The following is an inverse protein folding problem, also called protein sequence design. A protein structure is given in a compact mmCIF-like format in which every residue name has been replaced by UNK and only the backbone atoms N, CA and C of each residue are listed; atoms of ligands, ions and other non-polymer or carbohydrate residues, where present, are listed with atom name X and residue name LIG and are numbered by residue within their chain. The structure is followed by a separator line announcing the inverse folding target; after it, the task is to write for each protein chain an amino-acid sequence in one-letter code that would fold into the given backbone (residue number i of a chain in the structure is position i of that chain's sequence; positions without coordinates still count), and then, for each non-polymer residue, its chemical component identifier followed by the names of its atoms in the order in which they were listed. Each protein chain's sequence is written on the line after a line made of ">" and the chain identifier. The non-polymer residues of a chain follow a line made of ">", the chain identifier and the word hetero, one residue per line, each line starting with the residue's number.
data_IF_502759891016
#
_entry.id   IF_502759891016
#
_cell.length_a   1.000
_cell.length_b   1.000
_cell.length_c   1.000
_cell.angle_alpha   90.00
_cell.angle_beta   90.00
_cell.angle_gamma   90.00
#
_symmetry.space_group_name_H-M   'P 1'
#
loop_
_entity.id
_entity.type
_entity.pdbx_description
1 polymer ?
#
# COMPACT_ATOMS: atom_id res chain seq x y z
N UNK A 1 -62.19 -87.26 20.57
CA UNK A 1 -60.60 -86.69 20.97
C UNK A 1 -60.72 -86.35 19.73
N UNK A 2 -60.20 -84.67 20.18
CA UNK A 2 -60.10 -83.68 21.00
C UNK A 2 -60.60 -82.75 20.48
N UNK A 3 -60.97 -81.36 21.50
CA UNK A 3 -60.98 -79.99 21.05
C UNK A 3 -59.58 -79.17 21.46
N UNK A 4 -58.97 -78.69 21.03
CA UNK A 4 -57.89 -77.52 21.48
C UNK A 4 -57.85 -76.19 21.36
N UNK A 5 -57.30 -75.59 22.61
CA UNK A 5 -58.09 -74.14 22.88
C UNK A 5 -56.81 -73.22 22.27
N UNK A 6 -58.05 -72.04 21.73
CA UNK A 6 -57.10 -70.98 21.25
C UNK A 6 -57.44 -69.81 22.69
N UNK A 7 -56.51 -69.70 23.36
CA UNK A 7 -56.70 -68.65 24.67
C UNK A 7 -55.38 -67.78 24.91
N UNK A 8 -53.92 -68.38 23.89
CA UNK A 8 -52.81 -67.65 24.44
C UNK A 8 -52.47 -66.23 23.56
N UNK A 9 -52.93 -66.08 22.68
CA UNK A 9 -52.55 -65.07 21.43
C UNK A 9 -52.59 -63.36 21.71
N UNK A 10 -54.19 -62.96 22.90
CA UNK A 10 -53.87 -61.53 23.43
C UNK A 10 -53.40 -61.42 24.48
N UNK A 11 -53.09 -61.61 25.34
CA UNK A 11 -52.25 -61.25 26.46
C UNK A 11 -50.70 -60.99 26.21
N UNK A 12 -50.18 -61.44 25.27
CA UNK A 12 -48.69 -60.76 24.77
C UNK A 12 -48.49 -59.54 23.74
N UNK A 13 -49.70 -59.17 23.16
CA UNK A 13 -49.59 -57.90 22.50
C UNK A 13 -49.99 -56.82 22.90
N UNK A 14 -51.13 -56.77 24.48
CA UNK A 14 -50.72 -55.45 25.01
C UNK A 14 -49.25 -55.24 25.64
N UNK A 15 -48.57 -55.94 26.28
CA UNK A 15 -47.50 -55.91 26.55
C UNK A 15 -46.58 -55.32 25.22
N UNK A 16 -46.36 -55.84 24.17
CA UNK A 16 -45.68 -54.84 23.34
C UNK A 16 -45.89 -53.70 22.96
N UNK A 17 -47.07 -53.49 22.80
CA UNK A 17 -47.87 -52.67 22.64
C UNK A 17 -47.81 -51.30 23.48
N UNK A 18 -47.47 -51.58 24.80
CA UNK A 18 -47.06 -51.03 26.29
C UNK A 18 -45.18 -50.64 25.82
N UNK A 19 -44.81 -51.62 25.22
CA UNK A 19 -43.00 -51.48 25.14
C UNK A 19 -43.42 -50.65 23.59
N UNK A 20 -43.39 -50.85 22.65
CA UNK A 20 -43.71 -49.54 22.01
C UNK A 20 -43.84 -48.24 22.44
N UNK A 21 -44.82 -48.30 23.08
CA UNK A 21 -45.40 -47.18 23.35
C UNK A 21 -44.55 -46.62 24.26
N UNK A 22 -43.67 -47.02 25.16
CA UNK A 22 -42.82 -46.40 26.22
C UNK A 22 -41.60 -46.30 25.23
N UNK A 23 -41.34 -46.69 24.40
CA UNK A 23 -40.06 -46.70 23.68
C UNK A 23 -40.16 -45.22 22.87
N UNK A 24 -41.30 -45.25 22.43
CA UNK A 24 -41.31 -44.12 21.69
C UNK A 24 -41.84 -42.57 22.56
N UNK A 25 -41.91 -43.27 23.82
CA UNK A 25 -42.32 -41.88 24.90
C UNK A 25 -40.26 -41.51 25.37
N UNK A 26 -39.38 -42.42 25.42
CA UNK A 26 -37.91 -42.72 25.45
C UNK A 26 -37.31 -41.53 24.06
N UNK A 27 -37.93 -42.33 23.12
CA UNK A 27 -37.27 -41.41 21.75
C UNK A 27 -37.58 -39.90 22.01
N UNK A 28 -38.87 -39.50 22.43
CA UNK A 28 -38.73 -38.66 21.87
C UNK A 28 -38.66 -37.10 23.46
N UNK A 29 -38.03 -38.26 24.64
CA UNK A 29 -37.31 -37.53 25.92
C UNK A 29 -35.72 -37.40 25.17
N UNK A 30 -35.54 -37.95 24.54
CA UNK A 30 -33.91 -37.80 24.41
C UNK A 30 -33.41 -37.82 23.00
N UNK A 31 -34.58 -37.00 22.20
CA UNK A 31 -34.87 -35.94 21.05
C UNK A 31 -34.38 -35.05 21.64
N UNK A 32 -33.14 -34.63 22.55
CA UNK A 32 -32.99 -33.41 23.12
C UNK A 32 -32.83 -32.13 21.70
N UNK A 33 -33.45 -31.43 21.52
CA UNK A 33 -32.93 -30.43 20.44
C UNK A 33 -31.93 -30.64 20.01
N UNK A 34 -31.69 -31.02 18.76
CA UNK A 34 -30.13 -30.31 17.98
C UNK A 34 -30.52 -28.59 17.59
N UNK A 35 -30.59 -27.93 18.15
CA UNK A 35 -30.85 -26.84 17.75
C UNK A 35 -29.67 -26.22 17.11
N UNK A 36 -29.67 -26.22 15.91
CA UNK A 36 -28.85 -25.44 14.90
C UNK A 36 -28.88 -24.25 15.36
N UNK A 37 -28.56 -23.59 15.96
CA UNK A 37 -28.13 -22.29 16.41
C UNK A 37 -27.68 -21.18 14.63
N UNK A 38 -28.23 -20.94 13.88
CA UNK A 38 -27.53 -20.10 13.02
C UNK A 38 -27.01 -18.97 13.26
N UNK A 39 -25.60 -19.19 13.23
CA UNK A 39 -24.84 -18.13 13.97
C UNK A 39 -24.90 -17.43 12.08
N UNK A 40 -25.09 -15.81 12.56
CA UNK A 40 -25.40 -15.24 11.33
C UNK A 40 -24.43 -14.28 11.18
N UNK A 41 -23.93 -13.99 9.82
CA UNK A 41 -22.60 -13.87 9.12
C UNK A 41 -23.25 -12.51 8.45
N UNK A 42 -22.91 -11.29 8.80
CA UNK A 42 -22.94 -9.59 8.40
C UNK A 42 -21.58 -9.16 7.92
N UNK A 43 -21.64 -9.00 6.75
CA UNK A 43 -20.62 -8.19 5.98
C UNK A 43 -20.53 -7.00 5.03
N UNK A 44 -20.14 -6.04 5.89
CA UNK A 44 -20.38 -4.42 5.22
C UNK A 44 -19.27 -3.89 3.89
N UNK A 45 -18.35 -4.86 3.40
CA UNK A 45 -17.70 -4.52 2.58
C UNK A 45 -16.23 -4.85 3.14
N UNK A 46 -15.12 -4.63 2.09
CA UNK A 46 -13.96 -4.46 2.44
C UNK A 46 -13.59 -2.61 1.58
N UNK A 47 -12.95 -2.07 2.47
CA UNK A 47 -12.26 -0.99 2.48
C UNK A 47 -10.46 -1.51 1.92
N UNK A 48 -10.53 -0.35 1.24
CA UNK A 48 -8.95 -0.48 0.45
C UNK A 48 -8.07 0.52 0.04
N UNK A 49 -7.12 0.89 0.85
CA UNK A 49 -6.08 2.14 1.22
C UNK A 49 -4.80 1.16 0.04
N UNK A 50 -4.25 2.66 -0.51
CA UNK A 50 -3.01 2.11 -1.16
C UNK A 50 -2.00 3.40 -0.49
N UNK A 51 -0.58 3.16 -0.19
CA UNK A 51 0.20 4.22 -0.48
C UNK A 51 1.47 3.44 -1.30
N UNK A 52 2.33 4.69 -1.64
CA UNK A 52 3.58 4.55 -2.36
C UNK A 52 4.71 5.09 -1.51
N UNK A 53 5.74 4.31 -1.82
CA UNK A 53 7.37 4.27 -1.04
C UNK A 53 7.74 5.35 -1.75
N UNK A 54 7.84 6.38 -1.93
CA UNK A 54 8.81 7.29 -2.44
C UNK A 54 9.44 8.53 -2.05
N UNK A 55 10.20 8.70 -1.74
CA UNK A 55 10.90 9.93 -1.12
C UNK A 55 10.54 11.46 -1.17
N UNK A 56 9.88 11.89 -0.40
CA UNK A 56 9.38 13.34 -0.21
C UNK A 56 9.60 13.93 0.59
N UNK A 57 10.38 15.58 0.30
CA UNK A 57 10.87 16.24 1.38
C UNK A 57 10.57 15.79 3.05
N UNK A 58 10.90 16.41 3.88
CA UNK A 58 9.89 16.27 5.10
C UNK A 58 8.88 17.17 4.79
N UNK A 59 9.37 18.64 4.62
CA UNK A 59 8.10 19.73 4.51
C UNK A 59 7.15 19.86 3.69
N UNK A 60 7.15 19.16 2.45
CA UNK A 60 6.01 18.45 1.70
C UNK A 60 5.03 17.96 2.31
N UNK A 61 3.76 18.90 1.57
CA UNK A 61 2.78 18.57 2.55
C UNK A 61 1.57 17.88 1.72
N UNK A 62 2.06 17.34 0.75
CA UNK A 62 1.17 16.54 -0.76
C UNK A 62 1.75 15.05 0.16
N UNK A 63 0.79 14.18 -0.72
CA UNK A 63 0.78 12.97 -0.96
C UNK A 63 2.39 12.63 -1.68
N UNK A 64 2.70 11.45 -0.89
CA UNK A 64 4.33 10.45 -2.20
C UNK A 64 3.27 10.14 -3.14
N UNK A 65 4.14 10.23 -4.56
CA UNK A 65 3.43 9.47 -6.15
C UNK A 65 3.73 8.55 -6.31
N UNK A 66 3.37 8.00 -7.13
CA UNK A 66 3.70 6.90 -7.62
C UNK A 66 4.73 6.97 -8.90
N UNK A 67 5.90 6.48 -9.02
CA UNK A 67 7.11 6.79 -9.88
C UNK A 67 7.27 5.79 -10.51
N UNK A 68 7.79 5.48 -11.69
CA UNK A 68 8.29 4.02 -12.08
C UNK A 68 9.29 3.75 -11.37
N UNK A 69 8.95 1.79 -10.60
CA UNK A 69 10.02 1.02 -9.78
C UNK A 69 9.46 1.52 -8.43
N UNK A 70 8.46 2.58 -8.09
CA UNK A 70 8.29 2.94 -6.72
C UNK A 70 7.38 1.79 -5.99
N UNK A 71 7.39 0.94 -5.02
CA UNK A 71 6.72 0.31 -4.21
C UNK A 71 5.29 0.82 -4.07
N UNK A 72 4.47 0.07 -4.06
CA UNK A 72 2.83 0.41 -4.10
C UNK A 72 2.18 -0.77 -2.57
N UNK A 73 2.07 -0.71 -1.63
CA UNK A 73 1.51 -1.06 -0.81
C UNK A 73 -0.48 -0.57 -0.39
N UNK A 74 -0.69 -2.30 -0.54
CA UNK A 74 -2.74 -2.31 -1.15
C UNK A 74 -2.99 -2.96 0.36
N UNK A 75 -3.53 -2.23 1.56
CA UNK A 75 -4.01 -2.92 2.63
C UNK A 75 -5.79 -3.18 2.71
N UNK A 76 -6.06 -4.02 3.25
CA UNK A 76 -7.33 -4.36 2.75
C UNK A 76 -7.72 -4.08 4.31
N UNK A 77 -9.10 -3.60 5.00
CA UNK A 77 -9.73 -3.74 5.77
C UNK A 77 -11.17 -4.15 6.05
N UNK A 78 -12.06 -5.35 6.33
CA UNK A 78 -12.58 -5.65 6.07
C UNK A 78 -13.32 -5.71 7.32
N UNK A 79 -14.92 -5.78 7.33
CA UNK A 79 -15.74 -5.38 7.98
C UNK A 79 -16.66 -6.52 7.95
N UNK A 80 -16.26 -7.36 8.83
CA UNK A 80 -17.12 -8.70 8.89
C UNK A 80 -17.25 -8.67 10.39
N UNK A 81 -18.73 -9.66 10.94
CA UNK A 81 -19.38 -9.75 11.98
C UNK A 81 -19.78 -11.18 11.91
N UNK A 82 -19.40 -12.42 12.76
CA UNK A 82 -19.44 -13.31 13.07
C UNK A 82 -20.14 -13.74 14.43
N UNK A 83 -21.39 -13.80 14.75
CA UNK A 83 -22.28 -14.56 15.91
C UNK A 83 -22.16 -12.84 17.13
N UNK A 84 -21.86 -11.79 16.11
CA UNK A 84 -22.19 -10.34 17.05
C UNK A 84 -20.66 -10.11 17.46
N UNK A 85 -19.70 -10.82 17.09
CA UNK A 85 -18.56 -9.85 17.07
C UNK A 85 -17.74 -9.60 15.74
N UNK A 86 -17.13 -8.68 15.34
CA UNK A 86 -15.98 -8.75 14.54
C UNK A 86 -14.99 -9.65 14.40
N UNK A 87 -14.64 -10.06 13.20
CA UNK A 87 -13.12 -10.88 13.09
C UNK A 87 -12.53 -9.64 13.11
N UNK A 88 -10.88 -10.29 13.41
CA UNK A 88 -10.05 -9.91 12.81
C UNK A 88 -9.13 -9.96 12.08
N UNK A 89 -8.34 -9.41 11.45
CA UNK A 89 -7.57 -10.10 9.88
C UNK A 89 -6.75 -11.46 10.17
N UNK A 90 -6.36 -11.65 11.63
CA UNK A 90 -5.60 -12.37 11.61
C UNK A 90 -6.28 -13.88 11.36
N UNK A 91 -8.12 -14.27 11.33
CA UNK A 91 -8.63 -15.10 11.89
C UNK A 91 -9.29 -15.11 10.39
N UNK A 92 -8.95 -14.81 9.56
CA UNK A 92 -9.51 -14.34 8.00
C UNK A 92 -8.17 -14.68 7.20
N UNK A 93 -8.45 -14.97 5.82
CA UNK A 93 -7.60 -16.09 4.96
C UNK A 93 -7.84 -14.90 3.86
N UNK A 94 -7.08 -14.61 3.17
CA UNK A 94 -6.87 -13.53 2.19
C UNK A 94 -6.14 -13.56 0.84
N UNK A 95 -6.79 -13.93 -0.29
CA UNK A 95 -5.84 -14.58 -1.54
C UNK A 95 -6.15 -12.99 -2.59
N UNK A 96 -4.73 -12.48 -2.46
CA UNK A 96 -4.27 -11.55 -3.31
C UNK A 96 -4.68 -12.04 -4.81
N UNK A 97 -5.29 -10.44 -5.77
CA UNK A 97 -4.72 -11.31 -7.39
C UNK A 97 -4.31 -9.43 -7.49
N UNK A 98 -3.15 -9.42 -8.65
CA UNK A 98 -2.60 -8.47 -9.33
C UNK A 98 -3.06 -8.45 -10.78
N UNK A 99 -3.19 -8.13 -11.14
CA UNK A 99 -3.91 -8.07 -12.85
C UNK A 99 -4.07 -9.38 -13.05
N UNK A 100 -5.21 -10.30 -12.72
CA UNK A 100 -5.69 -11.67 -12.95
C UNK A 100 -4.31 -12.60 -12.22
N UNK A 101 -2.98 -12.38 -11.99
CA UNK A 101 -2.53 -13.05 -11.76
C UNK A 101 -2.21 -12.99 -9.89
N UNK A 102 -2.36 -14.74 -9.73
CA UNK A 102 -2.65 -14.88 -8.29
C UNK A 102 -1.19 -14.35 -7.12
N UNK A 103 -1.26 -13.64 -5.99
CA UNK A 103 0.01 -12.97 -5.54
C UNK A 103 0.12 -13.68 -4.29
N UNK A 104 0.80 -15.03 -4.55
CA UNK A 104 1.36 -15.85 -3.36
C UNK A 104 1.65 -15.30 -2.18
N UNK A 105 2.79 -14.66 -2.56
CA UNK A 105 3.18 -14.90 -1.22
C UNK A 105 2.73 -13.50 -0.18
N UNK A 106 1.63 -13.02 -0.97
CA UNK A 106 0.53 -12.23 -0.29
C UNK A 106 -0.29 -12.30 0.23
N UNK A 107 -0.60 -13.78 -0.05
CA UNK A 107 -1.90 -14.64 0.21
C UNK A 107 -1.56 -15.07 1.32
N UNK A 108 -2.73 -15.80 2.44
CA UNK A 108 -2.69 -17.00 3.17
C UNK A 108 -3.55 -15.97 4.54
N UNK A 109 -3.58 -16.75 5.54
CA UNK A 109 -4.02 -16.54 7.09
C UNK A 109 -3.40 -15.00 7.63
N UNK A 110 -3.97 -13.84 8.09
CA UNK A 110 -3.69 -12.80 8.66
C UNK A 110 -3.23 -11.96 7.24
N UNK A 111 -3.10 -11.94 5.94
CA UNK A 111 -2.34 -11.86 5.28
C UNK A 111 -3.20 -10.34 4.53
N UNK A 112 -3.64 -9.16 5.06
CA UNK A 112 -4.19 -8.17 5.24
C UNK A 112 -4.02 -7.37 4.22
N UNK A 113 -2.24 -7.16 3.31
CA UNK A 113 -2.25 -6.60 2.74
C UNK A 113 -1.45 -6.92 1.21
N UNK A 114 -1.20 -6.17 0.42
CA UNK A 114 -0.32 -6.74 -0.98
C UNK A 114 0.74 -5.69 -1.70
N UNK A 115 1.84 -5.47 -1.11
CA UNK A 115 3.22 -5.36 -1.79
C UNK A 115 3.61 -5.59 -3.21
N UNK A 116 3.71 -4.40 -4.22
CA UNK A 116 4.08 -4.87 -5.46
C UNK A 116 5.11 -3.54 -5.65
N UNK A 117 5.33 -3.78 -6.84
CA UNK A 117 6.13 -2.17 -7.77
C UNK A 117 5.67 -1.69 -8.75
N UNK A 118 5.49 -0.70 -9.09
CA UNK A 118 5.41 -0.18 -10.18
C UNK A 118 5.84 -0.12 -11.76
N UNK A 119 4.91 -0.65 -12.80
CA UNK A 119 6.03 -1.13 -13.90
C UNK A 119 6.68 0.24 -14.50
N UNK A 120 8.06 -0.23 -15.15
CA UNK A 120 8.29 1.22 -15.91
C UNK A 120 8.06 1.08 -17.82
N UNK A 121 7.74 0.03 -18.00
CA UNK A 121 7.14 -0.56 -19.59
C UNK A 121 5.41 -0.13 -19.94
N UNK A 122 4.54 -0.42 -19.05
CA UNK A 122 3.12 -0.67 -18.66
C UNK A 122 2.47 0.78 -18.50
N UNK A 123 1.80 1.64 -19.63
CA UNK A 123 1.32 2.66 -19.14
C UNK A 123 -0.51 2.25 -18.64
N UNK A 124 -0.39 0.70 -18.17
CA UNK A 124 -1.72 0.44 -17.46
C UNK A 124 -1.97 0.78 -16.45
N UNK A 125 -3.05 0.94 -16.02
CA UNK A 125 -3.29 0.84 -14.29
C UNK A 125 -3.56 -0.63 -13.85
N UNK A 126 -3.08 -0.79 -12.54
CA UNK A 126 -2.88 -1.89 -11.92
C UNK A 126 -4.57 -2.29 -11.14
N UNK A 127 -5.14 -3.60 -11.18
CA UNK A 127 -5.64 -3.81 -10.98
C UNK A 127 -5.57 -5.03 -9.69
N UNK A 128 -5.63 -4.45 -8.92
CA UNK A 128 -5.14 -5.50 -7.58
C UNK A 128 -6.95 -5.82 -6.75
N UNK A 129 -6.96 -7.14 -6.76
CA UNK A 129 -8.16 -7.77 -6.14
C UNK A 129 -7.63 -8.78 -4.98
N UNK A 130 -8.58 -8.76 -4.00
CA UNK A 130 -8.58 -9.36 -2.79
C UNK A 130 -10.16 -10.59 -2.17
N UNK A 131 -9.65 -11.88 -2.38
CA UNK A 131 -10.76 -12.53 -1.85
C UNK A 131 -10.48 -12.47 -0.21
N UNK A 132 -11.17 -12.23 0.65
CA UNK A 132 -11.32 -12.52 2.07
C UNK A 132 -12.76 -13.62 2.44
N UNK A 133 -11.95 -14.74 3.13
CA UNK A 133 -12.76 -15.55 3.58
C UNK A 133 -12.48 -16.00 4.94
N UNK A 134 -13.08 -17.11 5.99
CA UNK A 134 -12.45 -17.52 6.59
C UNK A 134 -11.71 -18.85 6.60
N UNK A 135 -11.40 -19.20 7.78
CA UNK A 135 -11.09 -20.83 7.79
C UNK A 135 -11.76 -21.96 7.38
N UNK A 136 -13.16 -22.05 7.95
CA UNK A 136 -14.27 -22.90 7.19
C UNK A 136 -14.81 -22.35 6.20
N UNK A 137 -14.55 -21.65 4.93
CA UNK A 137 -14.76 -21.12 3.84
C UNK A 137 -16.16 -21.09 4.05
N UNK A 138 -16.93 -20.68 5.17
CA UNK A 138 -18.37 -20.85 4.99
C UNK A 138 -18.84 -19.04 4.41
N UNK A 139 -18.45 -18.36 4.30
CA UNK A 139 -17.93 -17.01 3.36
C UNK A 139 -16.86 -16.53 2.56
N UNK A 140 -16.97 -16.09 1.26
CA UNK A 140 -16.07 -15.59 0.40
C UNK A 140 -16.29 -14.11 0.10
N UNK A 141 -15.76 -13.10 0.03
CA UNK A 141 -16.06 -11.97 -0.37
C UNK A 141 -15.14 -10.86 -1.00
N UNK A 142 -15.30 -10.13 -2.19
CA UNK A 142 -14.36 -9.45 -2.83
C UNK A 142 -14.16 -8.22 -2.80
N UNK A 143 -13.33 -7.95 -2.55
CA UNK A 143 -12.89 -6.34 -2.61
C UNK A 143 -11.77 -6.11 -3.82
N UNK A 144 -11.95 -4.95 -4.72
CA UNK A 144 -11.32 -4.30 -5.71
C UNK A 144 -10.76 -3.44 -5.31
N UNK A 145 -9.25 -2.76 -5.83
CA UNK A 145 -8.85 -1.31 -6.22
C UNK A 145 -8.20 -1.01 -7.09
N UNK A 146 -8.36 -0.16 -7.84
CA UNK A 146 -7.81 0.11 -9.27
C UNK A 146 -6.96 1.44 -9.01
N UNK A 147 -5.63 0.96 -9.24
CA UNK A 147 -4.03 1.93 -8.91
C UNK A 147 -3.62 2.73 -9.99
N UNK A 148 -4.31 3.76 -10.09
CA UNK A 148 -3.59 4.53 -11.13
C UNK A 148 -1.81 4.59 -11.60
N UNK A 149 -2.01 4.70 -13.02
CA UNK A 149 -0.43 4.64 -13.30
C UNK A 149 -0.14 5.95 -13.96
N UNK A 150 1.18 6.63 -13.20
CA UNK A 150 1.77 7.29 -12.97
C UNK A 150 2.55 7.84 -13.96
N UNK A 151 2.36 9.05 -14.93
CA UNK A 151 3.33 9.57 -15.66
C UNK A 151 4.55 10.01 -15.29
N UNK A 152 4.17 10.74 -14.14
CA UNK A 152 5.43 11.52 -12.99
C UNK A 152 6.70 10.41 -12.88
N UNK A 153 7.76 11.22 -13.08
CA UNK A 153 8.92 10.73 -13.03
C UNK A 153 9.72 10.95 -11.79
N UNK A 154 10.45 10.53 -11.33
CA UNK A 154 11.31 11.59 -9.91
C UNK A 154 11.96 12.93 -10.82
N UNK A 155 11.80 13.60 -10.04
CA UNK A 155 12.19 14.90 -10.07
C UNK A 155 13.16 15.78 -9.19
N UNK A 156 14.02 16.89 -9.23
CA UNK A 156 14.69 17.53 -8.88
C UNK A 156 14.17 19.12 -8.89
N UNK A 157 14.03 19.68 -7.86
CA UNK A 157 13.97 21.11 -7.67
C UNK A 157 14.81 21.77 -6.96
N UNK A 158 15.52 22.72 -7.38
CA UNK A 158 16.31 23.82 -7.43
C UNK A 158 15.88 24.85 -6.34
N UNK A 159 16.62 24.94 -4.91
CA UNK A 159 15.73 26.12 -3.94
C UNK A 159 17.14 27.18 -3.42
N UNK A 160 17.02 28.14 -3.62
CA UNK A 160 17.70 29.20 -2.58
C UNK A 160 17.47 28.48 -1.57
N UNK A 161 18.62 28.85 -0.35
CA UNK A 161 18.61 28.39 0.70
C UNK A 161 19.24 29.29 1.65
N UNK A 162 19.12 29.59 2.43
CA UNK A 162 19.13 30.56 3.73
C UNK A 162 19.82 29.88 4.60
N UNK A 163 21.61 29.14 4.95
CA UNK A 163 22.01 28.82 6.22
C UNK A 163 22.06 29.69 7.05
N UNK A 164 21.80 30.72 7.27
CA UNK A 164 21.76 31.28 8.74
C UNK A 164 20.53 31.20 9.65
N UNK A 165 19.33 30.62 8.68
CA UNK A 165 17.90 30.49 9.58
C UNK A 165 17.63 28.88 9.02
N UNK A 166 18.56 28.18 8.32
CA UNK A 166 18.30 26.97 7.58
C UNK A 166 16.68 26.95 6.81
N UNK A 167 16.87 27.71 5.94
CA UNK A 167 14.94 27.97 5.48
C UNK A 167 15.80 27.91 4.26
N UNK A 168 14.34 27.53 3.59
CA UNK A 168 14.41 27.43 1.99
C UNK A 168 13.41 28.15 1.49
N UNK A 169 13.76 29.09 0.35
CA UNK A 169 13.16 29.86 -0.73
C UNK A 169 11.35 29.39 -0.92
N UNK A 170 10.35 29.45 -0.61
CA UNK A 170 8.79 29.07 -1.13
C UNK A 170 8.18 28.69 -2.25
N UNK A 171 9.37 29.06 -3.09
CA UNK A 171 9.04 28.59 -4.37
C UNK A 171 10.72 27.97 -5.50
N UNK A 172 10.58 26.66 -5.98
CA UNK A 172 11.69 26.05 -6.78
C UNK A 172 12.03 26.97 -7.78
N UNK A 173 13.21 27.59 -7.93
CA UNK A 173 13.76 28.07 -8.85
C UNK A 173 14.01 28.04 -10.53
N UNK A 174 13.84 28.80 -11.18
CA UNK A 174 14.43 28.61 -12.60
C UNK A 174 15.06 29.84 -13.13
N UNK A 175 15.25 31.11 -12.17
CA UNK A 175 16.38 31.71 -12.35
C UNK A 175 16.48 32.81 -11.45
N UNK A 176 17.63 33.18 -11.10
CA UNK A 176 17.72 33.71 -9.74
C UNK A 176 18.81 35.07 -9.72
N UNK A 177 18.55 36.36 -9.01
CA UNK A 177 18.91 37.58 -9.20
C UNK A 177 20.05 37.35 -7.75
N UNK A 178 21.38 37.59 -7.72
CA UNK A 178 21.91 37.98 -6.65
C UNK A 178 22.69 39.56 -7.21
N UNK A 179 23.22 40.24 -5.72
CA UNK A 179 23.28 41.14 -5.66
C UNK A 179 24.78 40.69 -5.87
N UNK A 180 25.78 41.90 -6.70
CA UNK A 180 26.82 42.17 -6.88
C UNK A 180 27.98 42.41 -5.36
N UNK A 181 28.67 41.41 -5.14
CA UNK A 181 29.24 41.31 -4.05
C UNK A 181 28.89 39.91 -2.76
N UNK A 182 27.77 39.34 -3.05
CA UNK A 182 26.96 38.44 -2.83
C UNK A 182 27.18 36.98 -3.11
N UNK A 183 26.88 36.30 -1.71
CA UNK A 183 27.32 34.79 -1.73
C UNK A 183 25.56 34.53 -1.85
N UNK A 184 24.91 33.33 -2.64
CA UNK A 184 24.41 32.92 -2.86
C UNK A 184 24.34 31.04 -2.57
N UNK A 185 23.27 30.93 -1.86
CA UNK A 185 23.20 29.13 -1.79
C UNK A 185 22.07 28.08 -2.62
N UNK A 186 22.03 26.79 -3.21
CA UNK A 186 21.28 26.98 -3.91
C UNK A 186 21.29 25.19 -3.40
N UNK A 187 20.06 24.89 -2.95
CA UNK A 187 19.81 23.05 -2.77
C UNK A 187 19.20 22.39 -3.64
N UNK A 188 19.89 21.82 -3.87
CA UNK A 188 18.58 20.24 -4.82
C UNK A 188 18.11 19.68 -4.65
N UNK A 189 16.48 19.68 -3.95
CA UNK A 189 15.89 18.88 -3.50
C UNK A 189 15.51 17.47 -4.15
N UNK A 190 15.23 16.18 -4.14
CA UNK A 190 14.75 15.27 -4.88
C UNK A 190 13.34 15.00 -4.48
N UNK A 191 12.31 14.46 -5.55
CA UNK A 191 11.30 14.29 -5.23
C UNK A 191 10.87 13.21 -5.78
N UNK A 192 9.87 12.25 -5.35
CA UNK A 192 9.42 10.87 -5.78
C UNK A 192 10.31 10.15 -6.37
N UNK A 193 11.67 10.27 -5.42
CA UNK A 193 13.04 8.67 -5.70
C UNK A 193 12.22 7.74 -5.51
N UNK A 194 12.08 6.61 -5.51
CA UNK A 194 11.61 5.18 -4.88
C UNK A 194 12.56 5.07 -3.99
N UNK A 195 12.28 4.91 -3.01
CA UNK A 195 13.15 4.67 -1.52
C UNK A 195 14.04 3.43 -1.70
N UNK A 196 14.01 2.70 -2.44
CA UNK A 196 15.11 1.59 -2.47
C UNK A 196 16.58 1.86 -3.24
N UNK A 197 16.05 3.12 -4.02
CA UNK A 197 17.22 4.07 -4.75
C UNK A 197 17.54 5.44 -3.91
N UNK A 198 17.37 5.43 -2.51
CA UNK A 198 17.68 6.84 -2.43
C UNK A 198 18.91 6.94 -1.37
N UNK A 199 19.33 5.78 -1.18
CA UNK A 199 20.69 5.12 -0.11
C UNK A 199 21.53 5.96 -0.84
N UNK A 200 21.80 6.14 -2.15
CA UNK A 200 23.00 6.43 -2.71
C UNK A 200 22.79 7.42 -4.02
N UNK A 201 22.29 8.79 -3.71
CA UNK A 201 22.67 9.53 -4.31
C UNK A 201 23.87 10.51 -4.78
N UNK A 202 23.79 10.74 -5.72
CA UNK A 202 25.30 11.17 -6.79
C UNK A 202 25.11 12.30 -7.37
N UNK A 203 25.36 13.59 -6.74
CA UNK A 203 25.03 14.96 -7.13
C UNK A 203 26.13 15.51 -7.84
N UNK A 204 25.71 16.35 -9.15
CA UNK A 204 26.79 16.45 -10.39
C UNK A 204 26.69 18.16 -10.57
N UNK A 205 27.14 18.82 -10.04
CA UNK A 205 27.00 20.39 -10.70
C UNK A 205 27.76 20.96 -11.82
N UNK A 206 27.01 21.63 -12.36
CA UNK A 206 27.81 22.37 -13.53
C UNK A 206 27.58 23.78 -13.56
N UNK A 207 28.25 24.52 -14.15
CA UNK A 207 28.29 25.99 -14.74
C UNK A 207 29.03 26.17 -15.94
N UNK A 208 28.27 26.94 -16.53
CA UNK A 208 28.28 27.25 -18.10
C UNK A 208 28.75 25.00 -18.73
N UNK A 209 28.29 24.54 -18.54
CA UNK A 209 28.49 23.33 -19.15
C UNK A 209 30.13 22.78 -18.53
N UNK A 210 30.90 23.70 -17.49
CA UNK A 210 31.66 23.21 -16.79
C UNK A 210 31.46 22.35 -15.17
N UNK A 211 32.28 20.92 -15.32
CA UNK A 211 31.62 20.18 -13.63
C UNK A 211 32.15 21.03 -13.14
N UNK A 212 31.81 21.36 -11.72
CA UNK A 212 32.63 21.59 -10.96
C UNK A 212 33.23 20.71 -9.70
N UNK A 213 34.10 20.55 -8.81
CA UNK A 213 34.64 19.68 -7.48
C UNK A 213 33.25 19.77 -6.86
N UNK A 214 33.36 17.97 -6.29
CA UNK A 214 32.38 17.41 -5.80
C UNK A 214 32.00 18.78 -4.45
N UNK A 215 31.55 19.17 -4.04
CA UNK A 215 30.28 20.31 -3.17
C UNK A 215 30.56 19.47 -1.83
N UNK A 216 30.59 20.20 -1.07
CA UNK A 216 30.34 19.82 0.56
C UNK A 216 29.08 20.31 1.50
N UNK A 217 27.81 20.34 1.71
CA UNK A 217 27.44 19.01 1.13
C UNK A 217 27.15 19.22 -0.60
N UNK A 218 27.06 18.06 -0.70
CA UNK A 218 26.76 17.35 -2.34
C UNK A 218 25.70 18.19 -3.13
N UNK A 219 24.77 18.09 -2.45
CA UNK A 219 23.63 18.63 -2.73
C UNK A 219 23.19 19.86 -3.09
N UNK A 220 23.93 21.17 -2.02
CA UNK A 220 24.13 22.65 -2.00
C UNK A 220 25.23 22.95 -2.79
N UNK A 221 24.97 23.90 -4.08
CA UNK A 221 25.72 24.98 -4.62
C UNK A 221 25.76 26.13 -3.90
N UNK A 222 27.33 26.55 -3.78
CA UNK A 222 27.34 28.13 -3.22
C UNK A 222 28.20 28.97 -4.40
N UNK A 223 27.27 29.85 -4.43
CA UNK A 223 27.71 30.65 -5.47
C UNK A 223 27.81 32.27 -4.63
N UNK A 224 29.79 32.41 -5.12
CA UNK A 224 29.91 33.92 -4.47
C UNK A 224 30.21 35.09 -5.22
N UNK A 225 29.83 35.99 -5.55
CA UNK A 225 30.03 37.27 -6.34
C UNK A 225 31.15 38.06 -6.05
N UNK A 226 31.74 38.84 -6.89
CA UNK A 226 32.57 39.93 -6.58
C UNK A 226 31.93 41.06 -6.81
N UNK A 227 32.40 42.31 -5.89
CA UNK A 227 32.02 43.47 -5.98
C UNK A 227 32.04 44.12 -7.63
N UNK A 228 30.59 45.16 -7.94
CA UNK A 228 31.26 45.44 -9.16
C UNK A 228 30.84 44.15 -10.71
N UNK A 229 30.75 43.21 -9.96
CA UNK A 229 29.82 41.73 -11.43
C UNK A 229 28.79 41.79 -12.09
N UNK A 230 28.66 41.94 -13.38
CA UNK A 230 27.28 41.70 -14.06
C UNK A 230 27.63 40.62 -14.69
N UNK A 231 27.34 39.57 -14.08
CA UNK A 231 27.53 38.34 -15.20
C UNK A 231 26.41 37.03 -15.10
N UNK A 232 26.49 36.48 -16.10
CA UNK A 232 24.85 35.78 -16.37
C UNK A 232 25.63 34.29 -16.41
N UNK A 233 25.21 33.59 -15.71
CA UNK A 233 25.82 31.65 -15.88
C UNK A 233 24.28 30.90 -16.19
N UNK A 234 24.85 30.07 -16.42
CA UNK A 234 23.81 28.72 -16.38
C UNK A 234 24.29 27.48 -15.63
N UNK A 235 23.60 27.02 -14.47
CA UNK A 235 23.73 26.34 -13.94
C UNK A 235 22.77 25.13 -13.90
N UNK A 236 23.44 23.98 -13.95
CA UNK A 236 22.56 22.31 -14.10
C UNK A 236 23.10 21.57 -12.60
N UNK A 237 22.02 20.78 -12.27
CA UNK A 237 22.26 19.39 -11.41
C UNK A 237 22.24 18.72 -12.48
N UNK A 238 22.72 17.26 -12.47
CA UNK A 238 22.86 16.10 -12.42
C UNK A 238 22.46 14.99 -11.58
N UNK A 239 21.13 14.73 -10.77
CA UNK A 239 21.68 13.55 -10.17
C UNK A 239 21.22 11.89 -10.01
N UNK A 240 21.95 11.09 -9.80
CA UNK A 240 22.00 9.83 -10.20
C UNK A 240 21.06 8.93 -9.11
N UNK A 241 20.57 8.10 -9.32
CA UNK A 241 20.07 7.26 -8.14
C UNK A 241 20.44 5.75 -8.35
N UNK A 242 20.49 5.04 -7.75
CA UNK A 242 21.03 3.52 -7.82
C UNK A 242 20.23 2.77 -8.59
N UNK A 243 18.80 2.67 -8.47
CA UNK A 243 17.87 2.18 -9.04
C UNK A 243 17.00 2.83 -10.55
N UNK A 244 17.62 3.90 -10.87
CA UNK A 244 17.09 4.57 -11.89
C UNK A 244 17.98 4.62 -12.84
N UNK A 245 17.81 4.21 -14.41
CA UNK A 245 18.38 4.04 -15.47
C UNK A 245 19.11 5.05 -15.80
N UNK A 246 18.01 6.28 -15.49
CA UNK A 246 18.15 7.76 -16.25
C UNK A 246 18.57 8.45 -14.64
N UNK A 247 19.27 9.62 -15.08
CA UNK A 247 19.52 10.38 -14.13
C UNK A 247 19.05 11.64 -14.42
N UNK A 248 18.66 12.49 -13.07
CA UNK A 248 17.46 13.08 -13.25
C UNK A 248 18.25 14.56 -12.90
N UNK A 249 17.62 15.25 -14.44
CA UNK A 249 18.23 16.76 -14.66
C UNK A 249 17.54 17.99 -14.07
N UNK A 250 18.22 18.84 -13.61
CA UNK A 250 17.51 20.31 -13.59
C UNK A 250 18.52 21.83 -13.46
N UNK A 251 17.67 22.94 -14.44
CA UNK A 251 18.87 23.75 -14.73
C UNK A 251 18.05 25.21 -14.22
N UNK A 252 18.80 26.01 -14.34
CA UNK A 252 18.46 27.32 -13.90
C UNK A 252 19.25 28.45 -14.08
N UNK A 253 18.93 30.12 -14.28
CA UNK A 253 19.86 30.74 -14.71
C UNK A 253 20.28 31.54 -13.56
N UNK A 254 21.60 31.94 -13.69
CA UNK A 254 22.04 33.04 -12.75
C UNK A 254 22.49 34.60 -13.08
N UNK A 255 21.72 35.47 -12.46
CA UNK A 255 22.16 36.78 -12.44
C UNK A 255 22.89 37.85 -11.97
N UNK A 256 24.14 38.00 -12.03
CA UNK A 256 24.58 38.68 -10.82
C UNK A 256 24.72 40.21 -11.26
N UNK A 257 23.94 41.19 -10.61
CA UNK A 257 23.80 42.74 -10.69
C UNK A 257 24.20 43.60 -9.66
#
# INVERSE_FOLDING_TARGET
>A
MTQYTYKNKVKNSKNILKFLFLFSIFYFLFFDFIGAEAQTITFNGIDMLWETNTYIPYYYKGKAIITPLSEIKIAAMPHIFYAGRRLSNSELIFEWYLNNSRMEEYSGKGRDYLIFKSSILSNEKSHAKVWVSNISGTFKKEGVIVIPNSKKRPEILVYQYDPSQKELSQKAISSVQIASGDTAEFIAEPYFIPMEGSENIIYQWMINGKRLRDENPPNILTISSHPGSRISAFADINVKFNNLLESVKKSFFINVM
#
